data_IF_464754444122
#
_entry.id   IF_464754444122
#
_cell.length_a   1.000
_cell.length_b   1.000
_cell.length_c   1.000
_cell.angle_alpha   90.00
_cell.angle_beta   90.00
_cell.angle_gamma   90.00
#
_symmetry.space_group_name_H-M   'P 1'
#
loop_
_entity.id
_entity.type
_entity.pdbx_description
1 polymer ?
#
# COMPACT_ATOMS: atom_id res chain seq x y z
N UNK A 1 18.85 1.36 6.63
CA UNK A 1 18.61 0.78 7.64
C UNK A 1 17.55 1.81 7.98
N UNK A 2 16.23 1.40 8.05
CA UNK A 2 15.08 2.49 8.25
C UNK A 2 15.01 2.86 9.96
N UNK A 3 16.00 1.80 10.75
CA UNK A 3 15.55 1.70 12.34
C UNK A 3 16.25 3.49 12.69
N UNK A 4 17.35 3.52 12.09
CA UNK A 4 17.70 4.84 12.45
C UNK A 4 17.61 5.99 13.29
N UNK A 5 16.26 6.72 12.19
CA UNK A 5 15.43 7.25 12.53
C UNK A 5 14.41 7.46 13.52
N UNK A 6 14.63 6.54 14.07
CA UNK A 6 12.98 6.20 14.90
C UNK A 6 13.78 5.71 16.37
N UNK A 7 15.24 5.56 16.71
CA UNK A 7 15.50 5.11 17.75
C UNK A 7 14.94 5.99 18.96
N UNK A 8 14.48 7.16 18.78
CA UNK A 8 13.94 7.77 19.84
C UNK A 8 12.99 7.35 20.19
N UNK A 9 12.03 6.79 19.95
CA UNK A 9 10.52 5.95 19.88
C UNK A 9 10.41 4.49 20.45
N UNK A 10 11.49 4.12 20.20
CA UNK A 10 12.42 2.57 20.79
C UNK A 10 12.58 2.74 22.56
N UNK A 11 13.50 3.95 22.57
CA UNK A 11 14.17 3.88 23.63
C UNK A 11 12.97 4.75 24.40
N UNK A 12 11.88 5.20 23.86
CA UNK A 12 11.45 5.67 25.08
C UNK A 12 10.30 4.71 25.54
N UNK A 13 9.79 3.87 24.12
CA UNK A 13 9.33 2.67 24.62
C UNK A 13 9.51 1.50 25.82
N UNK A 14 10.63 1.36 25.41
CA UNK A 14 11.64 0.34 26.06
C UNK A 14 12.77 0.96 27.42
N UNK A 15 12.39 2.09 27.48
CA UNK A 15 13.27 3.44 28.51
C UNK A 15 13.44 2.28 29.89
N UNK A 16 12.74 1.51 30.57
CA UNK A 16 12.97 0.20 31.60
C UNK A 16 13.65 -1.01 31.08
N UNK A 17 13.89 -1.21 29.88
CA UNK A 17 14.45 -2.62 29.45
C UNK A 17 15.20 -2.49 28.36
N UNK A 18 16.59 -0.99 28.25
CA UNK A 18 17.36 -0.87 27.41
C UNK A 18 18.64 -1.35 27.97
N UNK A 19 18.76 -1.79 29.05
CA UNK A 19 20.20 -2.84 29.36
C UNK A 19 19.54 -4.58 29.36
N UNK A 20 18.62 -4.51 28.89
CA UNK A 20 18.12 -6.34 28.68
C UNK A 20 18.84 -6.24 28.17
N UNK A 21 19.67 -7.79 27.80
CA UNK A 21 20.66 -8.58 26.87
C UNK A 21 19.55 -9.26 26.85
N UNK A 22 18.95 -9.91 25.72
CA UNK A 22 17.84 -10.63 25.34
C UNK A 22 19.04 -12.06 24.85
N UNK A 23 18.19 -13.20 25.57
CA UNK A 23 19.40 -14.82 25.73
C UNK A 23 19.31 -15.05 24.31
N UNK A 24 19.71 -15.94 23.52
CA UNK A 24 20.08 -16.55 22.71
C UNK A 24 18.63 -17.46 22.23
N UNK A 25 18.31 -16.93 21.00
CA UNK A 25 16.82 -17.34 20.52
C UNK A 25 15.69 -16.49 21.15
N UNK A 26 15.87 -15.16 22.51
CA UNK A 26 14.96 -14.92 22.59
C UNK A 26 14.44 -13.75 21.76
N UNK A 27 13.25 -13.51 21.46
CA UNK A 27 12.90 -12.61 20.55
C UNK A 27 11.80 -11.46 21.21
N UNK A 28 12.35 -9.94 21.31
CA UNK A 28 11.36 -8.77 21.29
C UNK A 28 10.76 -8.02 20.55
N UNK A 29 9.27 -8.54 20.73
CA UNK A 29 8.33 -8.04 19.46
C UNK A 29 8.51 -6.08 19.93
N UNK A 30 9.30 -5.52 18.79
CA UNK A 30 9.12 -4.19 19.20
C UNK A 30 8.20 -3.29 19.35
N UNK A 31 7.34 -3.70 17.77
CA UNK A 31 5.68 -2.90 17.74
C UNK A 31 4.92 -4.13 17.01
N UNK A 32 3.80 -4.05 17.60
CA UNK A 32 2.63 -4.92 17.00
C UNK A 32 1.98 -4.86 16.17
N UNK A 33 2.19 -3.57 15.54
CA UNK A 33 1.73 -3.40 14.39
C UNK A 33 2.79 -2.85 12.91
N UNK A 34 2.90 -3.33 11.93
CA UNK A 34 3.09 -3.43 10.56
C UNK A 34 2.98 -2.14 9.91
N UNK A 35 3.06 -0.82 10.50
CA UNK A 35 3.18 0.65 9.57
C UNK A 35 4.58 0.81 9.18
N UNK A 36 4.70 1.25 7.95
CA UNK A 36 6.27 2.10 7.45
C UNK A 36 6.40 2.71 8.19
N UNK A 37 5.61 3.22 9.02
CA UNK A 37 6.71 5.19 9.72
C UNK A 37 6.70 4.05 11.43
N UNK A 38 6.99 2.75 11.73
CA UNK A 38 7.67 1.99 12.88
C UNK A 38 8.74 0.79 12.60
N UNK A 39 8.99 0.87 11.13
CA UNK A 39 10.29 0.03 10.99
C UNK A 39 9.65 -1.47 10.26
N UNK A 40 8.53 -1.56 9.84
CA UNK A 40 8.11 -2.95 9.24
C UNK A 40 8.92 -2.90 8.20
N UNK A 41 9.47 -4.27 7.77
CA UNK A 41 9.84 -4.83 6.89
C UNK A 41 9.05 -5.53 5.89
N UNK A 42 9.15 -5.27 4.72
CA UNK A 42 8.17 -4.84 3.30
C UNK A 42 9.06 -6.16 2.42
N UNK A 43 8.80 -7.48 2.59
CA UNK A 43 9.22 -8.52 1.52
C UNK A 43 8.41 -8.77 0.34
N UNK A 44 8.98 -8.58 -0.86
CA UNK A 44 8.41 -9.07 -2.43
C UNK A 44 8.51 -10.85 -2.06
N UNK A 45 7.12 -10.75 -2.41
CA UNK A 45 6.49 -12.08 -2.23
C UNK A 45 5.68 -12.36 -3.96
N UNK A 46 6.53 -12.29 -4.51
CA UNK A 46 6.05 -12.19 -5.93
C UNK A 46 5.93 -13.18 -6.64
N UNK A 47 6.79 -14.30 -6.16
CA UNK A 47 6.91 -15.83 -6.11
C UNK A 47 5.50 -16.64 -5.64
N UNK A 48 4.71 -15.99 -5.13
CA UNK A 48 3.48 -16.80 -4.48
C UNK A 48 2.12 -16.53 -5.66
N UNK A 49 2.38 -15.07 -6.63
CA UNK A 49 1.40 -15.05 -7.30
C UNK A 49 1.28 -16.41 -8.50
N UNK A 50 -0.01 -16.62 -8.11
CA UNK A 50 -0.01 -17.72 -9.38
C UNK A 50 -1.45 -17.16 -10.47
N UNK A 51 -1.68 -18.52 -11.34
CA UNK A 51 -2.69 -18.10 -12.10
C UNK A 51 -4.21 -18.02 -11.45
N UNK A 52 -4.23 -18.56 -10.94
CA UNK A 52 -5.86 -19.10 -9.71
C UNK A 52 -5.71 -17.31 -9.18
N UNK A 53 -4.53 -17.14 -8.15
CA UNK A 53 -4.95 -15.27 -7.79
C UNK A 53 -4.90 -14.67 -8.55
N UNK A 54 -4.05 -14.77 -9.64
CA UNK A 54 -4.51 -13.47 -10.87
C UNK A 54 -5.88 -13.64 -10.82
N UNK A 55 -6.08 -14.48 -11.63
CA UNK A 55 -7.96 -14.51 -11.77
C UNK A 55 -8.62 -14.38 -11.26
N UNK A 56 -8.98 -14.94 -9.58
CA UNK A 56 -9.73 -13.88 -8.65
C UNK A 56 -9.15 -12.64 -8.61
N UNK A 57 -8.16 -12.01 -8.02
CA UNK A 57 -8.19 -10.75 -7.66
C UNK A 57 -8.42 -9.89 -9.40
N UNK A 58 -8.60 -10.46 -10.43
CA UNK A 58 -9.06 -9.58 -11.75
C UNK A 58 -10.61 -9.90 -11.99
N UNK A 59 -11.14 -10.60 -11.37
CA UNK A 59 -12.87 -11.15 -10.93
C UNK A 59 -13.56 -9.83 -10.06
N UNK A 60 -12.78 -9.92 -9.41
CA UNK A 60 -12.95 -8.89 -8.12
C UNK A 60 -12.75 -7.09 -8.83
N UNK A 61 -11.28 -6.93 -9.31
CA UNK A 61 -11.10 -5.99 -9.79
C UNK A 61 -12.86 -5.38 -10.62
N UNK A 62 -12.82 -6.84 -11.60
CA UNK A 62 -13.52 -6.07 -13.03
C UNK A 62 -15.19 -5.68 -11.75
N UNK A 63 -15.44 -6.07 -11.19
CA UNK A 63 -16.76 -6.27 -10.26
C UNK A 63 -16.74 -4.56 -9.18
N UNK A 64 -15.49 -3.87 -9.62
CA UNK A 64 -15.71 -2.32 -8.95
C UNK A 64 -15.50 -1.84 -10.03
N UNK A 65 -17.04 -0.89 -10.41
CA UNK A 65 -16.81 -0.08 -11.58
C UNK A 65 -16.00 1.17 -11.66
N UNK A 66 -15.46 1.45 -12.55
CA UNK A 66 -14.32 2.80 -12.51
C UNK A 66 -13.17 2.45 -11.76
N UNK A 67 -13.05 1.51 -11.78
CA UNK A 67 -11.73 1.06 -11.20
C UNK A 67 -10.65 0.25 -12.28
N UNK A 68 -9.24 0.88 -12.37
CA UNK A 68 -8.72 0.82 -13.20
C UNK A 68 -6.91 0.60 -12.62
N UNK A 69 -7.01 0.38 -11.75
CA UNK A 69 -5.98 0.78 -11.09
C UNK A 69 -5.49 0.98 -9.75
N UNK A 70 -4.83 0.12 -8.79
CA UNK A 70 -4.90 0.57 -6.85
C UNK A 70 -4.09 -0.82 -6.40
N UNK A 71 -3.99 -0.95 -5.32
CA UNK A 71 -3.13 -2.14 -4.38
C UNK A 71 -4.10 -2.35 -3.62
N UNK A 72 -4.69 -3.72 -3.75
CA UNK A 72 -5.38 -4.83 -2.41
C UNK A 72 -4.41 -5.07 -1.05
N UNK A 73 -4.98 -4.52 -0.25
CA UNK A 73 -3.90 -4.84 0.83
C UNK A 73 -4.71 -6.13 1.15
N UNK A 74 -4.31 -7.46 1.41
CA UNK A 74 -4.92 -7.99 1.80
C UNK A 74 -4.42 -9.03 3.37
N UNK A 75 -5.40 -9.97 3.64
CA UNK A 75 -4.87 -10.73 4.92
C UNK A 75 -5.50 -12.23 4.40
N UNK A 76 -4.54 -13.42 4.38
CA UNK A 76 -4.83 -14.67 4.52
C UNK A 76 -3.95 -15.43 5.57
N UNK A 77 -5.18 -16.13 6.16
CA UNK A 77 -4.39 -17.16 7.16
C UNK A 77 -3.64 -18.30 6.64
N UNK A 78 -3.96 -18.73 5.55
CA UNK A 78 -3.15 -19.84 4.50
C UNK A 78 -2.42 -19.79 3.56
N UNK A 79 -1.42 -20.02 3.36
CA UNK A 79 -0.56 -19.71 2.00
C UNK A 79 -0.54 -20.48 0.50
N UNK A 80 -1.16 -21.70 0.59
CA UNK A 80 -1.95 -22.63 -0.48
C UNK A 80 -2.80 -22.36 -0.97
N UNK A 81 -3.86 -21.84 -0.07
CA UNK A 81 -5.29 -21.19 0.03
C UNK A 81 -5.22 -20.28 -0.69
N UNK A 82 -4.24 -19.25 -0.13
CA UNK A 82 -4.16 -17.45 -0.88
C UNK A 82 -3.38 -17.88 -2.42
N UNK A 83 -2.89 -18.69 -2.56
CA UNK A 83 -1.91 -19.37 -4.24
C UNK A 83 -2.97 -19.75 -4.73
N UNK A 84 -4.08 -20.22 -4.49
CA UNK A 84 -5.48 -21.03 -4.92
C UNK A 84 -6.55 -19.62 -5.45
N UNK A 85 -6.20 -18.75 -5.25
CA UNK A 85 -7.37 -17.85 -4.81
C UNK A 85 -8.45 -17.50 -3.53
N UNK A 86 -8.08 -18.25 -2.32
CA UNK A 86 -8.88 -18.64 -1.66
C UNK A 86 -8.55 -18.49 -0.37
N UNK A 87 -9.11 -18.43 0.68
CA UNK A 87 -9.16 -17.60 2.26
C UNK A 87 -8.09 -16.74 2.51
N UNK A 88 -8.85 -15.25 1.57
CA UNK A 88 -8.08 -14.39 2.31
C UNK A 88 -9.27 -12.77 1.97
N UNK A 89 -8.42 -12.20 3.23
CA UNK A 89 -9.80 -10.91 3.12
C UNK A 89 -9.10 -9.52 2.73
N UNK A 90 -9.83 -8.89 1.80
CA UNK A 90 -9.51 -7.54 1.62
C UNK A 90 -9.82 -6.69 2.79
N UNK A 91 -8.96 -6.15 3.24
CA UNK A 91 -8.33 -5.00 4.68
C UNK A 91 -8.54 -3.73 3.96
N UNK A 92 -8.36 -2.96 2.74
CA UNK A 92 -8.02 -1.93 2.29
C UNK A 92 -7.83 -2.31 0.38
N UNK A 93 -8.28 -0.98 0.07
CA UNK A 93 -8.54 -0.92 -1.28
C UNK A 93 -7.55 0.64 -1.25
N UNK A 94 -6.83 0.77 -2.40
CA UNK A 94 -5.94 1.82 -2.42
C UNK A 94 -6.30 1.97 -4.13
N UNK A 95 -6.52 3.38 -4.33
CA UNK A 95 -6.91 3.71 -5.08
C UNK A 95 -5.59 3.92 -6.56
N UNK A 96 -5.66 4.82 -7.10
CA UNK A 96 -4.36 5.32 -8.28
C UNK A 96 -3.18 5.22 -7.34
N UNK A 97 -3.03 6.05 -6.07
CA UNK A 97 -2.12 6.56 -4.89
C UNK A 97 -1.76 5.71 -4.39
N UNK A 98 -1.81 4.30 -4.31
CA UNK A 98 -1.16 2.88 -3.62
C UNK A 98 -0.26 2.95 -4.19
N UNK A 99 0.89 3.55 -3.74
CA UNK A 99 2.53 2.96 -4.12
C UNK A 99 2.74 1.27 -4.15
N UNK A 100 3.66 0.92 -4.88
CA UNK A 100 4.03 -0.30 -4.93
C UNK A 100 4.65 -0.80 -4.24
N UNK A 101 4.65 -1.26 -2.63
CA UNK A 101 5.05 -1.42 -1.40
C UNK A 101 6.06 -2.60 -1.37
N UNK A 102 6.20 -3.55 -2.53
CA UNK A 102 7.30 -4.53 -3.15
C UNK A 102 8.49 -3.52 -3.21
N UNK A 103 8.05 -2.57 -3.97
CA UNK A 103 9.66 -1.94 -4.05
C UNK A 103 10.18 -1.45 -3.07
N UNK A 104 9.79 -1.76 -1.65
CA UNK A 104 10.68 -1.64 -0.25
C UNK A 104 11.61 -2.49 0.13
N UNK A 105 11.42 -3.95 -0.46
CA UNK A 105 11.94 -4.95 -0.35
C UNK A 105 13.58 -4.65 0.20
N UNK A 106 14.15 -5.19 1.06
CA UNK A 106 15.72 -4.63 1.19
C UNK A 106 16.40 -5.51 -0.17
N UNK A 107 16.10 -6.52 -0.51
CA UNK A 107 17.35 -7.25 -1.90
C UNK A 107 17.33 -6.15 -2.68
N UNK A 108 15.96 -5.14 -3.05
CA UNK A 108 15.82 -4.53 -4.40
C UNK A 108 16.73 -3.00 -4.17
N UNK A 109 17.01 -3.17 -5.07
CA UNK A 109 18.16 -1.98 -5.45
C UNK A 109 16.88 -0.28 -5.70
N UNK A 110 17.48 0.87 -5.46
CA UNK A 110 17.41 2.24 -5.52
C UNK A 110 16.99 2.53 -7.11
N UNK A 111 17.28 1.65 -8.11
CA UNK A 111 16.78 1.94 -9.57
C UNK A 111 15.93 1.16 -9.61
N UNK A 112 15.70 -0.42 -9.14
CA UNK A 112 14.46 -1.13 -9.20
C UNK A 112 12.95 -0.11 -8.43
N UNK A 113 13.24 0.07 -7.41
CA UNK A 113 12.32 0.91 -6.93
C UNK A 113 11.61 2.26 -7.60
N UNK A 114 12.91 2.60 -8.08
CA UNK A 114 12.26 4.55 -9.42
C UNK A 114 11.43 3.13 -10.20
N UNK A 115 12.43 1.92 -11.20
CA UNK A 115 11.53 1.18 -12.38
C UNK A 115 10.01 1.21 -11.47
N UNK A 116 9.63 0.77 -10.80
CA UNK A 116 8.34 0.45 -10.30
C UNK A 116 7.41 1.43 -10.25
N UNK A 117 7.74 3.04 -9.53
CA UNK A 117 7.13 3.61 -9.69
C UNK A 117 6.99 4.07 -10.59
N UNK A 118 7.68 4.13 -12.04
CA UNK A 118 7.89 4.83 -13.25
C UNK A 118 6.72 4.03 -14.09
N UNK A 119 6.62 2.62 -13.94
CA UNK A 119 5.61 1.76 -14.57
C UNK A 119 4.38 2.38 -14.12
N UNK A 120 4.17 2.53 -12.58
CA UNK A 120 2.86 2.93 -12.24
C UNK A 120 2.14 3.95 -12.81
N UNK A 121 2.90 5.37 -12.83
CA UNK A 121 3.40 6.44 -13.11
C UNK A 121 2.34 6.47 -14.68
N UNK A 122 3.39 5.37 -15.47
CA UNK A 122 3.13 5.44 -17.10
C UNK A 122 1.34 4.55 -17.06
N UNK A 123 1.33 3.46 -16.36
CA UNK A 123 -0.08 2.97 -16.55
C UNK A 123 -0.81 4.19 -15.94
N UNK A 124 -1.21 4.85 -14.84
CA UNK A 124 -2.02 6.06 -14.52
C UNK A 124 -2.47 6.81 -15.27
N UNK A 125 -1.19 7.13 -16.81
CA UNK A 125 -1.34 8.62 -17.26
C UNK A 125 -2.04 7.94 -18.50
N UNK A 126 -1.72 6.27 -18.94
CA UNK A 126 -2.63 5.96 -20.17
C UNK A 126 -3.87 5.63 -19.69
N UNK A 127 -4.02 5.14 -18.73
CA UNK A 127 -5.89 4.73 -17.65
C UNK A 127 -6.22 6.13 -17.84
N UNK A 128 -5.52 7.24 -17.14
CA UNK A 128 -5.85 8.80 -17.10
C UNK A 128 -6.21 9.37 -18.55
N UNK A 129 -5.79 8.80 -19.61
CA UNK A 129 -5.75 9.62 -21.08
C UNK A 129 -6.92 9.05 -21.80
N UNK A 130 -7.04 7.69 -21.63
CA UNK A 130 -8.20 6.88 -22.28
C UNK A 130 -9.27 7.18 -21.13
N UNK A 131 -9.38 7.11 -20.44
CA UNK A 131 -10.88 7.85 -19.61
C UNK A 131 -10.64 9.67 -19.86
N UNK A 132 -9.94 10.25 -20.19
CA UNK A 132 -10.46 11.69 -20.76
C UNK A 132 -11.23 11.44 -21.93
N UNK A 133 -10.73 10.38 -23.26
CA UNK A 133 -11.32 10.45 -24.46
C UNK A 133 -12.69 9.77 -24.45
N UNK A 134 -12.67 8.76 -23.81
CA UNK A 134 -14.23 8.86 -23.12
C UNK A 134 -15.11 9.63 -22.21
N UNK A 135 -14.67 10.39 -21.87
CA UNK A 135 -15.73 11.39 -20.68
C UNK A 135 -16.32 12.63 -22.07
N UNK A 136 -17.71 12.25 -21.43
CA UNK A 136 -18.64 13.16 -22.57
C UNK A 136 -17.97 15.04 -21.76
N UNK A 137 -17.83 15.35 -20.88
CA UNK A 137 -16.81 16.66 -20.42
C UNK A 137 -15.50 16.05 -20.08
N UNK A 138 -14.77 17.18 -20.99
CA UNK A 138 -12.67 17.30 -21.08
C UNK A 138 -13.04 17.75 -19.39
N UNK A 139 -11.84 17.40 -18.94
CA UNK A 139 -11.67 17.63 -17.84
C UNK A 139 -10.18 19.12 -17.60
N UNK A 140 -11.59 20.58 -17.38
CA UNK A 140 -11.13 21.38 -17.72
C UNK A 140 -10.26 21.81 -16.85
N UNK A 141 -9.28 22.92 -16.84
CA UNK A 141 -8.97 23.50 -15.15
C UNK A 141 -9.66 23.99 -14.41
N UNK A 142 -11.17 24.67 -14.45
CA UNK A 142 -12.45 24.81 -13.96
C UNK A 142 -12.65 23.50 -13.06
N UNK A 143 -12.83 22.25 -13.80
CA UNK A 143 -12.97 21.27 -13.22
C UNK A 143 -12.06 21.31 -11.84
N UNK A 144 -10.94 21.06 -12.12
CA UNK A 144 -9.84 21.01 -11.05
C UNK A 144 -10.27 21.59 -9.57
N UNK A 145 -10.07 23.47 -10.05
CA UNK A 145 -10.72 24.18 -8.91
C UNK A 145 -12.48 24.22 -7.88
N UNK A 146 -13.40 22.93 -9.33
CA UNK A 146 -14.22 22.12 -8.51
C UNK A 146 -14.00 21.48 -7.29
N UNK A 147 -13.52 20.42 -7.76
CA UNK A 147 -12.95 19.29 -7.28
C UNK A 147 -11.81 19.85 -5.65
N UNK A 148 -11.11 20.73 -6.30
CA UNK A 148 -10.64 21.12 -5.10
C UNK A 148 -11.23 22.08 -4.09
N UNK A 149 -12.40 22.56 -4.44
CA UNK A 149 -13.42 22.99 -2.95
C UNK A 149 -13.67 22.28 -2.24
N UNK A 150 -14.68 20.82 -3.44
CA UNK A 150 -15.08 20.12 -2.53
C UNK A 150 -14.22 19.03 -1.63
N UNK A 151 -12.69 18.84 -2.37
CA UNK A 151 -11.80 18.72 -1.36
C UNK A 151 -11.48 18.93 0.06
N UNK A 152 -11.50 20.02 -0.13
CA UNK A 152 -11.27 21.29 0.98
C UNK A 152 -12.48 21.36 2.10
N UNK A 153 -13.69 21.30 1.64
CA UNK A 153 -14.81 20.82 1.99
C UNK A 153 -14.75 19.76 2.80
N UNK A 154 -14.84 18.54 2.36
CA UNK A 154 -14.73 17.12 2.83
C UNK A 154 -13.57 17.21 3.99
N UNK A 155 -11.98 17.71 3.44
CA UNK A 155 -11.38 17.76 4.77
C UNK A 155 -11.50 17.95 6.34
N UNK A 156 -12.28 19.14 5.56
CA UNK A 156 -12.40 20.01 7.62
C UNK A 156 -13.98 19.10 7.96
N UNK A 157 -14.79 18.12 6.94
CA UNK A 157 -15.56 17.25 7.53
C UNK A 157 -14.89 15.97 8.48
N UNK A 158 -13.77 15.67 8.14
CA UNK A 158 -12.88 14.25 8.79
C UNK A 158 -12.04 15.23 10.01
N UNK A 159 -12.00 16.13 10.36
CA UNK A 159 -11.42 16.62 11.29
C UNK A 159 -12.16 17.15 12.54
N UNK A 160 -13.63 16.91 12.44
CA UNK A 160 -14.32 17.07 13.78
C UNK A 160 -14.35 15.56 14.22
N UNK A 161 -13.71 15.60 15.83
CA UNK A 161 -13.95 14.09 16.17
C UNK A 161 -15.35 14.04 16.63
N UNK A 162 -15.43 12.13 16.40
CA UNK A 162 -16.40 11.73 17.28
C UNK A 162 -16.41 11.36 18.55
#
# INVERSE_FOLDING_TARGET
PQGLGRLHIFLKRFQARLKDVLGYGERLTLVQTGNHCQGTIFLDKTYLVTRDLEKRIDAISQSLPGFHIGRFDLRASDLEAFRRGEAFKIIELNGATGEPAHMYDPRHSLYFAYRQIMKQWAFIWRVGAENQRKAKEKYRFWVLFKQLGRYRAQARYHQEPR
#
